data_IF_778503696019
#
_entry.id   IF_778503696019
#
_cell.length_a   1.000
_cell.length_b   1.000
_cell.length_c   1.000
_cell.angle_alpha   90.00
_cell.angle_beta   90.00
_cell.angle_gamma   90.00
#
_symmetry.space_group_name_H-M   'P 1'
#
loop_
_entity.id
_entity.type
_entity.pdbx_description
1 polymer ?
#
# COMPACT_ATOMS: atom_id res chain seq x y z
N UNK A 1 -8.40 -13.43 -15.35
CA UNK A 1 -8.37 -12.21 -15.37
C UNK A 1 -7.87 -11.11 -14.35
N UNK A 2 -6.29 -10.56 -14.42
CA UNK A 2 -5.93 -9.52 -13.75
C UNK A 2 -6.76 -8.36 -13.28
N UNK A 3 -7.04 -7.81 -12.14
CA UNK A 3 -7.66 -6.82 -12.36
C UNK A 3 -6.65 -5.38 -12.01
N UNK A 4 -7.12 -4.24 -13.06
CA UNK A 4 -5.88 -3.24 -13.60
C UNK A 4 -5.99 -2.61 -12.09
N UNK A 5 -5.22 -1.79 -11.60
CA UNK A 5 -5.50 -0.66 -10.41
C UNK A 5 -6.52 0.21 -10.61
N UNK A 6 -6.65 0.92 -12.10
CA UNK A 6 -7.74 1.51 -12.38
C UNK A 6 -9.40 1.09 -11.70
N UNK A 7 -9.33 -0.43 -12.71
CA UNK A 7 -10.80 -0.98 -11.82
C UNK A 7 -11.10 -1.32 -10.50
N UNK A 8 -9.83 -1.26 -9.74
CA UNK A 8 -9.82 -1.57 -8.49
C UNK A 8 -10.28 -0.31 -7.31
N UNK A 9 -9.52 0.75 -8.06
CA UNK A 9 -10.01 2.26 -7.70
C UNK A 9 -11.90 2.44 -7.92
N UNK A 10 -12.18 2.17 -9.38
CA UNK A 10 -13.52 2.20 -9.72
C UNK A 10 -14.73 1.32 -8.84
N UNK A 11 -14.11 0.04 -8.45
CA UNK A 11 -15.10 -0.98 -7.94
C UNK A 11 -15.08 -0.63 -6.12
N UNK A 12 -13.87 -0.16 -5.73
CA UNK A 12 -13.84 0.32 -4.35
C UNK A 12 -14.12 1.88 -4.00
N UNK A 13 -14.28 2.33 -4.68
CA UNK A 13 -14.44 4.14 -4.61
C UNK A 13 -13.53 4.52 -3.23
N UNK A 14 -14.45 5.10 -2.49
CA UNK A 14 -13.84 5.38 -1.09
C UNK A 14 -13.18 4.79 0.14
N UNK A 15 -12.89 3.14 -0.32
CA UNK A 15 -12.93 2.16 0.48
C UNK A 15 -11.38 2.02 -0.41
N UNK A 16 -10.46 2.39 -1.36
CA UNK A 16 -9.31 1.79 -2.11
C UNK A 16 -8.53 2.59 -1.03
N UNK A 17 -8.12 4.17 -0.81
CA UNK A 17 -7.43 4.75 0.14
C UNK A 17 -7.09 3.68 1.50
N UNK A 18 -8.14 3.28 2.18
CA UNK A 18 -7.84 1.88 3.23
C UNK A 18 -7.86 0.68 2.99
N UNK A 19 -7.59 0.52 1.64
CA UNK A 19 -7.29 -0.80 1.40
C UNK A 19 -5.09 -0.43 0.47
N UNK A 20 -5.34 0.58 0.19
CA UNK A 20 -3.90 0.94 0.18
C UNK A 20 -2.61 1.13 1.14
N UNK A 21 -3.95 1.98 1.74
CA UNK A 21 -2.99 2.10 3.47
C UNK A 21 -2.84 0.85 3.75
N UNK A 22 -3.37 -0.12 3.75
CA UNK A 22 -3.31 -1.41 4.53
C UNK A 22 -2.39 -2.60 3.76
N UNK A 23 -1.68 -2.22 2.44
CA UNK A 23 -0.76 -2.79 1.30
C UNK A 23 -0.16 -2.13 2.23
N UNK A 24 0.03 -0.47 1.75
CA UNK A 24 1.75 -0.12 2.01
C UNK A 24 1.71 0.17 3.81
N UNK A 25 1.25 0.18 4.32
CA UNK A 25 1.33 -0.47 5.91
C UNK A 25 1.44 -2.50 6.46
N UNK A 26 1.94 -2.98 5.36
CA UNK A 26 2.22 -5.01 5.44
C UNK A 26 0.78 -5.15 6.40
N UNK A 27 -0.17 -4.49 6.62
CA UNK A 27 -1.09 -5.04 6.76
C UNK A 27 -1.74 -6.36 6.28
N UNK A 28 -1.94 -7.57 6.97
CA UNK A 28 -2.42 -8.76 6.53
C UNK A 28 -4.04 -8.49 5.75
N UNK A 29 -4.07 -9.04 4.93
CA UNK A 29 -5.05 -8.92 3.73
C UNK A 29 -6.03 -10.37 3.58
N UNK A 30 -6.85 -10.27 3.75
CA UNK A 30 -7.39 -11.75 3.57
C UNK A 30 -8.62 -11.06 2.25
N UNK A 31 -8.78 -11.43 1.14
CA UNK A 31 -10.01 -12.05 -0.03
C UNK A 31 -10.46 -12.90 -0.12
N UNK A 32 -12.16 -12.68 0.73
CA UNK A 32 -12.92 -13.43 0.67
C UNK A 32 -14.06 -13.77 0.02
N UNK A 33 -14.57 -14.79 -0.41
CA UNK A 33 -15.37 -14.98 -1.91
C UNK A 33 -16.03 -16.43 -1.86
N UNK A 34 -16.39 -16.94 -3.04
CA UNK A 34 -17.10 -17.70 -3.42
C UNK A 34 -16.20 -18.55 -4.71
N UNK A 35 -15.66 -18.04 -5.17
CA UNK A 35 -15.04 -18.23 -6.72
C UNK A 35 -13.63 -18.08 -6.34
N UNK A 36 -12.72 -19.36 -6.00
CA UNK A 36 -11.66 -19.54 -5.95
C UNK A 36 -10.75 -18.35 -7.37
N UNK A 37 -11.07 -18.75 -8.57
CA UNK A 37 -10.43 -18.24 -9.43
C UNK A 37 -10.15 -16.48 -9.91
N UNK A 38 -11.39 -15.83 -8.93
CA UNK A 38 -11.60 -14.10 -8.81
C UNK A 38 -11.19 -14.29 -8.06
N UNK A 39 -10.55 -15.10 -6.42
CA UNK A 39 -10.12 -14.15 -5.54
C UNK A 39 -8.62 -14.40 -5.46
N UNK A 40 -8.43 -15.41 -6.37
CA UNK A 40 -6.66 -15.39 -6.64
C UNK A 40 -6.27 -14.29 -7.40
N UNK A 41 -6.56 -14.13 -8.58
CA UNK A 41 -6.81 -12.76 -9.59
C UNK A 41 -6.67 -11.99 -8.69
N UNK A 42 -7.72 -11.15 -7.70
CA UNK A 42 -7.86 -10.60 -6.78
C UNK A 42 -6.27 -10.34 -6.00
N UNK A 43 -6.01 -11.53 -5.00
CA UNK A 43 -4.77 -11.53 -4.48
C UNK A 43 -3.89 -11.23 -5.29
N UNK A 44 -3.28 -11.80 -6.32
CA UNK A 44 -1.99 -11.10 -7.16
C UNK A 44 -2.62 -9.79 -7.56
N UNK A 45 -3.54 -9.07 -8.02
CA UNK A 45 -3.80 -7.89 -8.66
C UNK A 45 -2.99 -7.17 -7.16
N UNK A 46 -3.53 -7.79 -6.17
CA UNK A 46 -3.50 -6.34 -5.00
C UNK A 46 -1.83 -6.20 -4.60
N UNK A 47 -0.81 -7.61 -5.01
CA UNK A 47 0.47 -7.57 -4.79
C UNK A 47 1.42 -6.16 -5.37
N UNK A 48 0.22 -5.96 -6.78
CA UNK A 48 0.85 -4.69 -7.26
C UNK A 48 0.72 -3.82 -7.25
N UNK A 49 0.00 -2.79 -5.69
CA UNK A 49 -0.40 -2.05 -4.98
C UNK A 49 0.71 -1.85 -4.51
N UNK A 50 2.13 -2.13 -4.07
CA UNK A 50 3.32 -2.20 -3.28
C UNK A 50 4.31 -2.62 -4.42
N UNK A 51 4.76 -1.65 -5.77
CA UNK A 51 5.62 -2.35 -6.76
C UNK A 51 6.92 -1.67 -6.19
N UNK A 52 6.72 -1.36 -4.92
CA UNK A 52 8.60 -1.35 -3.95
C UNK A 52 8.67 -2.84 -4.17
N UNK A 53 8.26 -3.73 -3.77
CA UNK A 53 8.53 -4.57 -2.84
C UNK A 53 8.42 -5.86 -3.94
N UNK A 54 9.19 -7.12 -3.08
CA UNK A 54 9.68 -7.77 -4.01
C UNK A 54 8.34 -9.09 -3.25
N UNK A 55 7.49 -9.84 -5.05
CA UNK A 55 6.68 -10.38 -4.45
C UNK A 55 7.07 -11.81 -4.11
N UNK A 56 6.63 -12.94 -2.65
CA UNK A 56 6.70 -14.02 -3.07
C UNK A 56 5.23 -14.76 -2.57
N UNK A 57 5.48 -16.00 -3.46
CA UNK A 57 4.11 -17.28 -3.76
C UNK A 57 4.56 -18.33 -2.84
N UNK A 58 3.51 -18.09 -1.64
CA UNK A 58 3.45 -19.50 -1.00
C UNK A 58 3.45 -20.56 -1.71
N UNK A 59 3.89 -21.40 -1.39
CA UNK A 59 3.76 -23.02 -1.58
C UNK A 59 4.61 -22.94 -2.99
N UNK A 60 5.26 -22.51 -3.77
CA UNK A 60 5.87 -21.99 -4.73
C UNK A 60 6.92 -21.88 -4.48
N UNK A 61 7.32 -20.24 -3.40
CA UNK A 61 8.57 -20.01 -3.54
C UNK A 61 9.37 -20.29 -2.11
N UNK A 62 8.06 -20.48 -1.19
CA UNK A 62 8.93 -21.08 -0.36
C UNK A 62 7.88 -21.81 0.49
N UNK A 63 7.82 -22.80 1.86
CA UNK A 63 6.66 -23.71 2.08
C UNK A 63 6.98 -23.83 3.62
N UNK A 64 7.65 -23.18 4.32
CA UNK A 64 8.02 -23.19 5.95
C UNK A 64 7.97 -21.62 6.58
N UNK A 65 8.06 -21.42 8.10
CA UNK A 65 7.77 -20.72 9.02
C UNK A 65 9.39 -20.00 8.95
N UNK A 66 10.47 -21.04 8.61
CA UNK A 66 11.61 -20.63 8.96
C UNK A 66 12.17 -19.86 7.65
N UNK A 67 12.27 -20.27 6.25
CA UNK A 67 12.31 -19.61 5.28
C UNK A 67 12.15 -18.25 5.27
N UNK A 68 10.32 -18.18 5.39
CA UNK A 68 10.39 -16.37 5.44
C UNK A 68 10.72 -15.61 6.44
N UNK A 69 11.27 -15.80 7.45
CA UNK A 69 11.64 -15.43 8.89
C UNK A 69 13.15 -15.13 8.58
N UNK A 70 13.93 -15.75 7.74
CA UNK A 70 15.30 -15.27 7.40
C UNK A 70 14.99 -14.57 6.45
N UNK A 71 14.11 -14.80 5.29
CA UNK A 71 13.98 -13.34 4.52
C UNK A 71 13.69 -11.74 5.35
N UNK A 72 12.58 -12.10 6.61
CA UNK A 72 12.22 -11.11 7.10
C UNK A 72 13.49 -10.31 7.90
N UNK A 73 14.22 -11.41 8.98
CA UNK A 73 15.35 -10.79 9.05
C UNK A 73 16.53 -9.88 8.70
N UNK A 74 16.60 -10.88 7.24
CA UNK A 74 17.87 -10.33 6.04
C UNK A 74 16.88 -8.57 6.22
N UNK A 75 15.44 -8.16 5.77
CA UNK A 75 15.36 -6.87 5.62
C UNK A 75 15.35 -5.84 6.85
N UNK A 76 15.45 -6.52 7.51
CA UNK A 76 15.94 -5.95 9.16
C UNK A 76 17.29 -4.67 9.30
N UNK A 77 18.20 -5.99 8.33
CA UNK A 77 19.47 -5.68 8.58
C UNK A 77 20.26 -4.66 7.71
N UNK A 78 19.55 -4.29 6.43
CA UNK A 78 19.46 -3.58 5.54
C UNK A 78 18.23 -2.75 5.08
N UNK A 79 18.60 -1.87 5.05
CA UNK A 79 17.62 -0.76 4.55
C UNK A 79 17.62 -0.60 2.70
N UNK A 80 18.67 -1.55 2.51
CA UNK A 80 18.62 -1.25 0.64
C UNK A 80 17.87 -2.69 0.06
N UNK A 81 17.34 -3.50 0.98
CA UNK A 81 16.86 -4.48 0.59
C UNK A 81 15.54 -4.53 -0.12
N UNK A 82 14.93 -4.95 -0.86
CA UNK A 82 13.46 -4.47 -1.15
C UNK A 82 12.80 -5.48 -0.13
N UNK A 83 11.42 -5.10 0.27
CA UNK A 83 10.82 -5.46 1.19
C UNK A 83 9.78 -6.47 0.61
N UNK A 84 9.50 -7.53 0.89
CA UNK A 84 8.78 -8.97 1.06
C UNK A 84 7.37 -8.36 0.85
N UNK A 85 6.42 -9.02 0.07
CA UNK A 85 4.40 -8.74 0.55
C UNK A 85 5.06 -10.46 -0.30
N UNK A 86 3.71 -10.98 0.39
CA UNK A 86 3.60 -12.79 0.37
C UNK A 86 2.14 -12.80 0.17
N UNK A 87 1.74 -13.69 -2.01
CA UNK A 87 0.74 -13.85 -2.26
C UNK A 87 0.68 -15.28 -1.80
N UNK A 88 -0.30 -15.78 -0.98
CA UNK A 88 -1.42 -16.88 -0.50
C UNK A 88 -2.37 -17.36 -1.29
N UNK A 89 -2.35 -18.18 -2.38
CA UNK A 89 -3.53 -18.58 -3.36
C UNK A 89 -4.39 -19.45 -2.10
N UNK A 90 -5.92 -19.50 -3.16
CA UNK A 90 -6.77 -19.99 -2.51
C UNK A 90 -6.59 -21.77 -1.63
N UNK A 91 -6.25 -22.15 -2.99
CA UNK A 91 -5.72 -23.53 -2.73
C UNK A 91 -4.87 -23.88 -1.67
N UNK A 92 -4.27 -22.82 -1.16
CA UNK A 92 -3.06 -23.09 0.00
C UNK A 92 -2.94 -22.56 1.36
N UNK A 93 -4.22 -22.09 1.81
CA UNK A 93 -4.26 -21.13 2.38
C UNK A 93 -4.47 -22.16 3.85
N UNK A 94 -5.03 -23.05 4.14
CA UNK A 94 -5.20 -24.36 5.07
C UNK A 94 -3.99 -24.85 5.54
N UNK A 95 -2.55 -24.58 4.74
CA UNK A 95 -1.43 -25.42 4.94
C UNK A 95 -0.53 -23.72 5.06
N UNK A 96 -0.65 -22.64 4.52
CA UNK A 96 -0.49 -21.90 5.55
C UNK A 96 -0.94 -21.32 6.75
N UNK A 97 -1.53 -21.57 7.09
CA UNK A 97 -2.60 -21.58 8.26
C UNK A 97 -1.99 -22.44 9.28
N UNK A 98 -1.64 -23.59 8.73
CA UNK A 98 -1.17 -24.60 9.96
C UNK A 98 0.30 -24.70 10.01
N UNK A 99 1.13 -23.92 8.72
CA UNK A 99 2.55 -24.09 8.65
C UNK A 99 3.18 -22.67 9.35
N UNK A 100 2.61 -21.25 9.00
CA UNK A 100 2.63 -20.24 9.46
C UNK A 100 2.60 -19.64 10.60
N UNK A 101 3.49 -18.79 11.02
CA UNK A 101 3.27 -18.24 12.63
C UNK A 101 2.34 -16.67 12.87
N UNK A 102 3.79 -15.87 11.17
CA UNK A 102 3.39 -14.69 11.34
C UNK A 102 3.06 -14.08 9.71
N UNK A 103 1.88 -13.27 9.60
CA UNK A 103 1.38 -12.99 8.16
C UNK A 103 1.22 -11.58 8.00
N UNK A 104 2.45 -11.01 8.76
CA UNK A 104 3.15 -9.45 7.58
C UNK A 104 3.05 -9.39 6.49
N UNK A 105 2.64 -8.72 6.09
CA UNK A 105 2.72 -8.14 4.29
C UNK A 105 1.92 -9.67 3.70
N UNK A 106 1.15 -10.29 4.42
CA UNK A 106 0.22 -11.28 4.00
C UNK A 106 -0.69 -10.51 2.61
N UNK A 107 -0.66 -11.31 1.92
CA UNK A 107 -2.19 -11.58 0.82
C UNK A 107 -2.67 -12.48 0.56
N UNK A 108 -4.11 -13.33 0.87
CA UNK A 108 -4.16 -14.55 1.22
C UNK A 108 -5.59 -14.75 0.70
N UNK A 109 -5.99 -15.43 -0.19
CA UNK A 109 -7.52 -15.82 -0.47
C UNK A 109 -7.94 -17.07 0.19
N UNK A 110 -9.49 -16.74 0.40
CA UNK A 110 -10.19 -17.58 1.46
C UNK A 110 -10.87 -18.33 0.83
N UNK A 111 -11.70 -19.15 0.36
CA UNK A 111 -12.72 -19.57 -0.29
C UNK A 111 -13.63 -20.41 0.68
N UNK A 112 -14.74 -19.17 0.67
CA UNK A 112 -16.03 -19.94 1.48
C UNK A 112 -17.39 -20.44 0.60
N UNK A 113 -17.56 -21.84 0.86
CA UNK A 113 -19.06 -22.49 0.36
C UNK A 113 -20.10 -22.82 1.22
N UNK A 114 -21.22 -22.47 0.52
CA UNK A 114 -22.35 -22.71 1.56
C UNK A 114 -22.65 -24.00 1.69
N UNK A 115 -21.98 -24.68 0.99
CA UNK A 115 -22.33 -26.48 1.43
C UNK A 115 -21.04 -27.09 1.87
N UNK A 116 -21.65 -28.33 3.05
CA UNK A 116 -20.75 -28.79 3.76
C UNK A 116 -20.07 -30.13 2.96
N UNK A 117 -19.76 -29.77 1.71
CA UNK A 117 -18.36 -30.62 1.46
C UNK A 117 -17.02 -30.83 2.58
N UNK A 118 -16.30 -31.76 2.24
CA UNK A 118 -15.41 -31.41 3.51
C UNK A 118 -14.26 -30.40 3.36
N UNK A 119 -14.09 -29.66 2.89
CA UNK A 119 -13.07 -29.03 2.42
C UNK A 119 -13.43 -27.02 2.05
N UNK A 120 -14.54 -26.59 2.34
CA UNK A 120 -14.83 -25.57 2.20
C UNK A 120 -15.22 -24.68 3.96
N UNK A 121 -14.21 -23.46 3.85
CA UNK A 121 -14.49 -22.43 5.04
C UNK A 121 -15.47 -21.81 5.33
N UNK A 122 -16.47 -22.41 6.32
CA UNK A 122 -17.21 -21.42 6.45
C UNK A 122 -16.91 -20.00 7.13
N UNK A 123 -18.02 -19.29 7.43
CA UNK A 123 -17.71 -17.80 7.89
C UNK A 123 -17.02 -17.54 9.43
N UNK A 124 -18.09 -18.97 10.25
CA UNK A 124 -17.35 -19.14 11.67
C UNK A 124 -15.48 -19.11 12.05
N UNK A 125 -15.07 -20.11 10.56
CA UNK A 125 -13.54 -20.39 9.98
C UNK A 125 -12.73 -19.01 9.97
N UNK A 126 -13.82 -18.50 8.91
CA UNK A 126 -13.24 -17.19 8.49
C UNK A 126 -13.04 -16.33 10.09
N UNK A 127 -13.89 -16.32 10.95
CA UNK A 127 -13.73 -15.31 12.09
C UNK A 127 -12.29 -15.73 12.93
N UNK A 128 -11.81 -16.96 13.54
CA UNK A 128 -10.83 -17.97 13.40
C UNK A 128 -9.36 -17.78 13.00
N UNK A 129 -9.45 -17.34 11.32
CA UNK A 129 -8.78 -16.84 11.10
C UNK A 129 -8.40 -15.66 10.79
N UNK A 130 -9.37 -14.46 10.86
CA UNK A 130 -8.95 -13.12 11.44
C UNK A 130 -8.32 -13.04 12.69
N UNK A 131 -9.03 -14.15 13.52
CA UNK A 131 -8.02 -13.32 15.13
C UNK A 131 -6.70 -14.06 14.99
N UNK A 132 -6.81 -15.04 14.54
CA UNK A 132 -5.06 -15.99 14.54
C UNK A 132 -4.11 -15.01 13.62
N UNK A 133 -4.57 -14.52 12.55
CA UNK A 133 -4.05 -13.36 11.82
C UNK A 133 -3.69 -11.96 12.17
N UNK A 134 -4.80 -11.40 12.84
CA UNK A 134 -4.92 -10.33 13.89
C UNK A 134 -4.08 -10.25 15.15
N UNK A 135 -3.89 -11.50 15.44
CA UNK A 135 -2.91 -11.90 16.89
C UNK A 135 -1.71 -10.95 16.50
N UNK A 136 -1.30 -11.19 15.55
CA UNK A 136 0.12 -11.14 14.81
C UNK A 136 0.54 -9.62 14.51
N UNK A 137 -0.43 -8.69 13.78
CA UNK A 137 -0.21 -7.42 13.67
C UNK A 137 -1.41 -6.43 13.73
N UNK A 138 -2.13 -6.59 15.07
CA UNK A 138 -2.98 -5.73 15.87
C UNK A 138 -4.20 -5.50 14.82
N UNK A 139 -3.59 -5.56 13.50
CA UNK A 139 -5.21 -5.35 12.68
C UNK A 139 -5.52 -6.15 11.47
N UNK A 140 -6.36 -6.79 10.83
CA UNK A 140 -6.52 -7.67 9.40
C UNK A 140 -7.63 -6.80 8.52
N UNK A 141 -7.34 -6.56 7.35
CA UNK A 141 -8.11 -6.20 6.19
C UNK A 141 -8.64 -7.21 5.71
N UNK A 142 -10.20 -7.65 5.43
CA UNK A 142 -11.20 -8.33 4.73
C UNK A 142 -11.48 -7.83 4.02
N UNK A 143 -11.55 -7.96 2.02
CA UNK A 143 -11.96 -7.87 0.86
C UNK A 143 -12.46 -9.02 0.74
N UNK A 144 -13.91 -8.14 0.83
CA UNK A 144 -15.12 -9.27 0.42
C UNK A 144 -16.01 -9.09 -0.72
N UNK A 145 -15.67 -10.32 -1.45
CA UNK A 145 -15.70 -10.68 -2.92
C UNK A 145 -17.40 -11.10 -2.97
N UNK A 146 -18.41 -10.22 -3.03
CA UNK A 146 -20.12 -10.86 -3.37
C UNK A 146 -20.44 -11.42 -4.53
N UNK A 147 -19.75 -10.52 -5.67
CA UNK A 147 -19.78 -10.82 -7.53
C UNK A 147 -17.87 -9.73 -7.96
N UNK A 148 -17.59 -10.58 -9.12
CA UNK A 148 -16.39 -9.89 -10.07
C UNK A 148 -16.95 -8.16 -10.26
N UNK A 149 -18.10 -7.86 -9.83
CA UNK A 149 -18.18 -5.89 -10.07
C UNK A 149 -18.94 -5.60 -8.22
N UNK A 150 -18.84 -6.40 -7.56
CA UNK A 150 -19.05 -5.82 -6.21
C UNK A 150 -18.10 -6.77 -5.18
N UNK A 151 -17.12 -5.61 -4.72
CA UNK A 151 -16.24 -6.37 -4.06
C UNK A 151 -15.93 -4.94 -2.66
N UNK A 152 -15.91 -4.88 -1.33
CA UNK A 152 -16.13 -4.75 0.04
C UNK A 152 -15.00 -4.86 0.74
N UNK A 153 -13.79 -3.34 0.66
CA UNK A 153 -13.45 -3.68 1.85
C UNK A 153 -13.12 -3.24 3.20
N UNK A 154 -13.00 -3.86 4.40
CA UNK A 154 -13.04 -3.69 5.73
C UNK A 154 -11.67 -3.68 6.81
N UNK A 155 -11.62 -2.85 7.89
CA UNK A 155 -10.61 -3.31 8.61
C UNK A 155 -11.38 -4.11 9.61
N UNK A 156 -10.59 -5.13 10.46
CA UNK A 156 -11.25 -5.92 11.68
C UNK A 156 -11.29 -4.65 12.78
N UNK A 157 -10.38 -3.57 12.62
CA UNK A 157 -10.06 -2.35 13.62
C UNK A 157 -10.52 -1.38 12.67
N UNK A 158 -10.90 -0.76 13.09
CA UNK A 158 -11.39 0.90 12.80
C UNK A 158 -10.16 1.69 12.90
N UNK A 159 -9.23 2.00 11.28
CA UNK A 159 -8.06 2.83 11.73
C UNK A 159 -8.45 4.23 11.97
N UNK A 160 -7.12 4.55 13.01
CA UNK A 160 -7.34 6.18 13.00
C UNK A 160 -6.63 7.12 12.19
N UNK A 161 -6.23 6.32 11.13
CA UNK A 161 -5.17 7.18 10.02
C UNK A 161 -6.15 7.74 9.15
N UNK A 162 -6.10 9.18 8.95
CA UNK A 162 -6.39 10.50 7.64
C UNK A 162 -6.34 9.54 6.92
N UNK A 163 -5.78 9.03 6.36
CA UNK A 163 -5.33 8.27 4.46
C UNK A 163 -5.10 9.66 3.84
N UNK A 164 -4.59 10.56 4.41
CA UNK A 164 -4.14 11.72 3.15
C UNK A 164 -3.29 11.54 2.05
N UNK A 165 -2.26 10.55 2.38
CA UNK A 165 -1.41 10.02 1.65
C UNK A 165 -2.36 9.04 0.25
N UNK A 166 -2.68 7.97 1.24
CA UNK A 166 -3.54 7.68 0.07
C UNK A 166 -4.48 7.99 -0.92
N UNK A 167 -5.54 9.02 -0.53
CA UNK A 167 -6.91 9.55 -0.98
C UNK A 167 -5.61 10.93 -1.83
N UNK A 168 -4.62 11.46 -2.04
CA UNK A 168 -3.87 12.46 -2.14
C UNK A 168 -3.26 11.49 -3.73
N UNK A 169 -2.73 10.42 -3.63
CA UNK A 169 -2.34 9.47 -4.67
C UNK A 169 -3.55 8.88 -5.45
N UNK A 170 -4.48 8.57 -5.54
CA UNK A 170 -5.34 8.64 -5.95
C UNK A 170 -5.93 9.95 -6.77
N UNK A 171 -5.96 10.62 -6.28
CA UNK A 171 -6.17 11.88 -6.55
C UNK A 171 -5.28 12.44 -7.51
N UNK A 172 -4.07 12.23 -7.30
CA UNK A 172 -2.95 12.69 -8.40
C UNK A 172 -3.38 11.63 -9.90
N UNK A 173 -3.41 10.48 -9.54
CA UNK A 173 -3.82 9.40 -10.85
C UNK A 173 -4.62 9.81 -11.42
N UNK A 174 -5.89 10.40 -11.16
CA UNK A 174 -7.51 10.69 -11.35
C UNK A 174 -6.93 11.47 -12.53
N UNK A 175 -6.39 12.80 -12.16
CA UNK A 175 -6.13 14.01 -12.43
C UNK A 175 -5.00 14.11 -13.98
N UNK A 176 -3.90 13.49 -13.51
CA UNK A 176 -3.27 13.15 -14.99
C UNK A 176 -3.48 12.11 -15.78
N UNK A 177 -4.11 11.64 -15.11
CA UNK A 177 -4.55 10.23 -16.38
C UNK A 177 -5.95 10.69 -17.16
N UNK A 178 -6.65 12.22 -16.34
CA UNK A 178 -7.75 12.71 -17.34
C UNK A 178 -6.97 13.75 -18.12
N UNK A 179 -5.73 14.30 -18.04
CA UNK A 179 -5.22 14.99 -18.22
C UNK A 179 -3.95 14.40 -20.01
N UNK A 180 -3.94 13.48 -19.10
CA UNK A 180 -2.86 12.70 -20.30
C UNK A 180 -4.09 12.15 -21.25
N UNK A 181 -4.82 11.61 -21.17
CA UNK A 181 -5.88 11.18 -21.87
C UNK A 181 -6.63 11.92 -22.87
N UNK A 182 -7.19 13.38 -22.17
CA UNK A 182 -7.40 14.49 -23.37
C UNK A 182 -6.49 14.94 -24.43
N UNK A 183 -4.99 15.10 -23.91
CA UNK A 183 -3.95 15.51 -24.44
C UNK A 183 -3.81 14.46 -25.90
N UNK A 184 -3.66 13.13 -25.60
CA UNK A 184 -4.01 12.32 -26.61
C UNK A 184 -4.92 12.11 -27.50
N UNK A 185 -6.04 12.40 -26.91
CA UNK A 185 -7.61 12.46 -27.66
C UNK A 185 -7.36 13.85 -28.67
N UNK A 186 -7.31 14.97 -28.09
CA UNK A 186 -6.83 15.98 -29.15
C UNK A 186 -5.69 15.66 -29.86
N UNK A 187 -4.47 15.35 -29.48
CA UNK A 187 -3.24 15.11 -30.94
C UNK A 187 -4.21 14.32 -32.19
N UNK A 188 -4.64 13.29 -31.48
CA UNK A 188 -5.06 11.80 -32.81
C UNK A 188 -6.32 13.00 -33.32
N UNK A 189 -7.32 13.56 -32.78
CA UNK A 189 -8.34 14.47 -33.34
C UNK A 189 -7.62 15.17 -34.35
N UNK A 190 -6.91 16.14 -33.60
CA UNK A 190 -5.92 17.12 -34.82
C UNK A 190 -5.75 16.48 -36.05
N UNK A 191 -4.47 15.27 -35.89
CA UNK A 191 -4.27 14.65 -37.10
C UNK A 191 -4.98 13.85 -37.89
N UNK A 192 -6.38 13.40 -37.67
CA UNK A 192 -7.39 12.74 -38.33
C UNK A 192 -8.42 13.70 -39.03
N UNK A 193 -8.32 15.16 -38.56
CA UNK A 193 -9.28 16.17 -39.63
C UNK A 193 -9.49 16.07 -40.59
N UNK A 194 -8.43 15.54 -41.65
CA UNK A 194 -8.36 15.55 -43.08
C UNK A 194 -8.60 14.16 -43.34
N UNK A 195 -9.12 13.53 -42.92
CA UNK A 195 -9.61 11.99 -43.50
C UNK A 195 -10.36 11.81 -43.30
N UNK A 196 -11.72 11.28 -44.51
CA UNK A 196 -13.17 11.28 -44.69
C UNK A 196 -13.34 9.78 -43.95
N UNK A 197 -13.28 9.95 -42.24
CA UNK A 197 -13.67 8.16 -41.76
C UNK A 197 -14.82 8.19 -41.47
N UNK A 198 -15.19 6.51 -42.09
CA UNK A 198 -16.44 6.52 -41.24
C UNK A 198 -16.73 6.80 -39.40
N UNK A 199 -18.01 7.39 -38.90
CA UNK A 199 -17.71 7.68 -37.84
C UNK A 199 -17.41 6.86 -36.77
N UNK A 200 -17.79 5.27 -37.10
CA UNK A 200 -17.40 4.10 -36.11
C UNK A 200 -15.57 4.15 -36.26
N UNK A 201 -15.07 4.20 -37.35
CA UNK A 201 -13.76 4.10 -37.43
C UNK A 201 -13.13 5.34 -36.14
N UNK A 202 -13.81 6.56 -36.44
CA UNK A 202 -12.96 7.60 -35.69
C UNK A 202 -13.28 7.04 -34.25
N UNK A 203 -14.25 6.65 -33.64
CA UNK A 203 -14.86 6.25 -32.25
C UNK A 203 -13.96 5.40 -31.95
N UNK A 204 -13.08 4.26 -32.56
CA UNK A 204 -12.49 3.36 -32.47
C UNK A 204 -11.22 3.57 -32.47
N UNK A 205 -10.58 4.60 -33.11
CA UNK A 205 -9.34 5.14 -32.80
C UNK A 205 -9.57 6.16 -31.58
N UNK A 206 -10.01 6.61 -31.04
CA UNK A 206 -10.35 7.72 -29.76
C UNK A 206 -10.72 6.47 -28.74
N UNK A 207 -10.77 5.32 -28.98
CA UNK A 207 -11.12 4.22 -27.90
C UNK A 207 -9.87 4.32 -26.77
N UNK A 208 -9.50 4.37 -25.95
CA UNK A 208 -8.36 4.71 -25.10
C UNK A 208 -8.25 3.74 -24.03
N UNK A 209 -8.72 2.52 -23.79
CA UNK A 209 -9.12 1.65 -22.58
C UNK A 209 -8.00 1.24 -21.96
N UNK A 210 -7.43 0.61 -23.30
CA UNK A 210 -5.94 -0.19 -22.49
C UNK A 210 -4.85 1.25 -22.12
N UNK A 211 -4.86 2.52 -22.92
CA UNK A 211 -3.80 3.22 -22.32
C UNK A 211 -4.28 4.45 -21.19
N UNK A 212 -5.63 3.83 -21.12
CA UNK A 212 -5.95 4.70 -19.77
C UNK A 212 -5.11 3.59 -18.53
N UNK A 213 -5.47 2.21 -18.79
CA UNK A 213 -4.95 1.07 -17.49
C UNK A 213 -3.57 1.19 -17.77
N UNK A 214 -2.65 1.57 -18.78
CA UNK A 214 -1.20 1.48 -18.64
C UNK A 214 -0.63 3.25 -18.16
N UNK A 215 -1.37 4.13 -18.55
CA UNK A 215 -1.21 5.34 -18.14
C UNK A 215 -1.53 5.65 -16.52
N UNK A 216 -2.16 4.94 -15.90
CA UNK A 216 -2.98 4.62 -14.12
C UNK A 216 -1.85 3.62 -13.80
N UNK A 217 -1.55 2.85 -14.37
CA UNK A 217 -0.12 1.84 -13.37
C UNK A 217 1.42 2.81 -13.61
N UNK A 218 1.81 3.22 -14.38
CA UNK A 218 2.51 4.34 -14.44
C UNK A 218 2.44 5.10 -13.56
N UNK A 219 1.47 5.82 -13.69
CA UNK A 219 1.54 7.09 -12.46
C UNK A 219 1.62 6.49 -11.06
N UNK A 220 0.22 4.88 -10.79
CA UNK A 220 0.55 5.00 -9.92
C UNK A 220 1.98 4.40 -9.20
N UNK A 221 2.71 3.61 -10.31
CA UNK A 221 3.96 3.42 -9.59
C UNK A 221 5.31 4.45 -9.18
N UNK A 222 5.28 5.36 -9.85
CA UNK A 222 5.89 6.58 -9.94
C UNK A 222 5.35 7.26 -9.19
N UNK A 223 4.17 7.56 -8.30
CA UNK A 223 4.09 8.11 -7.36
C UNK A 223 3.87 7.17 -5.41
N UNK A 224 3.95 5.87 -5.81
CA UNK A 224 4.10 5.07 -4.77
C UNK A 224 5.81 4.82 -4.41
N UNK A 225 6.11 4.89 -5.64
CA UNK A 225 7.94 5.13 -5.44
C UNK A 225 8.49 6.07 -5.00
N UNK A 226 8.41 7.05 -5.94
CA UNK A 226 8.33 8.94 -4.86
C UNK A 226 8.45 8.56 -3.61
N UNK A 227 6.99 8.38 -2.63
CA UNK A 227 6.64 8.15 -1.25
C UNK A 227 7.42 6.93 -0.68
N UNK A 228 8.06 6.63 -0.93
CA UNK A 228 8.83 5.14 -0.60
C UNK A 228 10.39 5.86 -0.63
N UNK A 229 10.63 6.61 -1.45
CA UNK A 229 11.96 7.20 -1.56
C UNK A 229 11.44 8.68 -0.55
N UNK A 230 11.04 9.57 -0.80
CA UNK A 230 10.79 10.39 0.52
C UNK A 230 10.89 9.92 2.09
N UNK A 231 9.99 8.74 2.70
CA UNK A 231 10.03 7.99 3.48
C UNK A 231 11.57 7.04 4.15
N UNK A 232 12.04 6.89 3.07
CA UNK A 232 13.86 6.18 2.89
C UNK A 232 14.50 7.83 3.46
N UNK A 233 14.35 9.17 2.78
CA UNK A 233 15.29 10.01 3.55
C UNK A 233 15.16 10.21 3.93
N UNK A 234 13.78 9.98 4.98
CA UNK A 234 13.35 10.64 6.15
C UNK A 234 14.03 9.64 7.42
N UNK A 235 13.77 8.33 7.19
CA UNK A 235 14.78 7.43 7.55
C UNK A 235 16.10 7.71 8.00
N UNK A 236 17.00 8.06 7.24
CA UNK A 236 18.30 8.44 6.71
C UNK A 236 18.18 9.66 7.68
N UNK A 237 17.58 10.80 7.58
CA UNK A 237 17.62 12.10 8.60
C UNK A 237 17.49 12.09 9.89
N UNK A 238 16.28 11.43 10.34
CA UNK A 238 15.92 11.32 11.53
C UNK A 238 17.31 10.50 12.01
N UNK A 239 17.72 8.98 11.57
CA UNK A 239 18.68 8.06 12.17
C UNK A 239 20.21 9.39 12.24
N UNK A 240 20.42 10.18 11.58
CA UNK A 240 21.77 10.75 12.20
C UNK A 240 21.06 12.01 12.93
N UNK A 241 19.65 12.78 13.30
CA UNK A 241 19.23 13.18 14.28
C UNK A 241 19.17 12.30 15.42
N UNK A 242 19.01 11.31 15.60
CA UNK A 242 19.08 10.47 16.73
C UNK A 242 19.93 10.50 17.13
N UNK A 243 21.15 10.12 16.32
CA UNK A 243 22.83 9.98 16.68
C UNK A 243 23.38 11.50 17.61
N UNK A 244 22.83 13.01 16.92
CA UNK A 244 23.33 13.29 16.88
C UNK A 244 23.09 14.58 18.44
N UNK A 245 21.24 13.73 19.13
CA UNK A 245 21.01 13.69 20.32
C UNK A 245 21.77 12.85 21.25
N UNK A 246 22.18 11.65 20.96
CA UNK A 246 22.81 10.74 21.87
C UNK A 246 24.42 11.50 21.89
N UNK A 247 24.77 12.09 21.20
CA UNK A 247 26.27 12.86 21.10
C UNK A 247 26.29 14.40 21.89
N UNK A 248 25.49 14.86 22.23
CA UNK A 248 24.56 15.75 23.58
C UNK A 248 23.82 16.71 22.63
N UNK A 249 23.73 16.88 20.82
CA UNK A 249 23.19 17.95 20.26
C UNK A 249 21.86 18.43 20.59
N UNK A 250 20.98 19.81 20.58
CA UNK A 250 20.21 20.23 21.20
C UNK A 250 19.20 20.36 19.51
N UNK A 251 19.09 19.16 18.52
CA UNK A 251 18.80 19.04 17.64
C UNK A 251 17.45 18.94 17.35
N UNK A 252 16.24 19.65 17.19
CA UNK A 252 15.16 19.76 16.82
C UNK A 252 14.73 20.04 15.51
N UNK A 253 14.00 18.61 14.78
CA UNK A 253 13.52 19.08 13.61
C UNK A 253 11.65 19.31 13.62
N UNK A 254 11.47 20.50 12.99
CA UNK A 254 9.85 20.52 12.57
C UNK A 254 9.64 19.76 11.77
N UNK A 255 8.12 19.50 11.47
CA UNK A 255 7.41 18.51 10.36
C UNK A 255 7.82 19.19 9.35
N UNK A 256 7.39 20.60 9.50
CA UNK A 256 7.70 21.33 8.02
C UNK A 256 9.49 21.45 7.41
N UNK A 257 10.51 21.60 7.96
CA UNK A 257 11.69 21.17 7.78
C UNK A 257 11.69 19.97 7.23
N UNK A 258 11.27 18.71 7.58
CA UNK A 258 11.25 17.79 7.57
C UNK A 258 10.49 17.27 5.90
N UNK A 259 9.35 17.80 5.85
CA UNK A 259 9.01 17.54 4.67
C UNK A 259 9.58 18.13 3.78
N UNK A 260 9.83 19.61 3.80
CA UNK A 260 11.08 20.26 2.79
C UNK A 260 12.31 19.52 2.24
N UNK A 261 12.95 18.98 3.22
CA UNK A 261 14.17 18.10 2.90
C UNK A 261 13.86 16.75 2.20
N UNK A 262 12.60 16.23 2.64
CA UNK A 262 12.65 14.96 2.09
C UNK A 262 11.87 15.23 0.94
N UNK A 263 11.56 16.52 0.10
CA UNK A 263 10.53 16.84 -1.21
C UNK A 263 9.07 16.14 -0.91
N UNK A 264 8.80 15.95 0.05
CA UNK A 264 6.95 15.52 -0.05
C UNK A 264 5.99 16.85 0.42
N UNK A 265 5.21 16.74 -0.13
CA UNK A 265 4.27 18.08 -0.36
C UNK A 265 3.05 17.54 0.51
N UNK A 266 2.53 16.16 0.72
CA UNK A 266 1.47 15.98 1.55
C UNK A 266 1.49 15.06 2.47
N UNK A 267 0.46 14.62 3.61
CA UNK A 267 0.41 13.32 4.35
C UNK A 267 0.93 14.24 5.76
N UNK A 268 0.34 13.06 6.26
CA UNK A 268 0.38 13.82 7.87
C UNK A 268 1.48 13.03 8.29
N UNK A 269 2.75 13.82 9.27
CA UNK A 269 3.80 12.91 9.49
C UNK A 269 3.46 11.67 10.27
N UNK A 270 2.29 11.72 11.38
CA UNK A 270 1.89 10.14 11.68
C UNK A 270 2.12 9.27 10.73
N UNK A 271 1.69 9.35 9.68
CA UNK A 271 1.19 8.45 8.18
C UNK A 271 2.79 8.15 7.99
N UNK A 272 3.45 9.22 8.10
CA UNK A 272 4.89 8.74 7.51
C UNK A 272 6.13 7.74 8.40
N UNK A 273 5.53 8.37 9.92
CA UNK A 273 6.21 7.48 10.90
C UNK A 273 5.61 6.36 10.91
N UNK A 274 3.96 5.79 10.65
CA UNK A 274 3.56 4.91 10.69
C UNK A 274 4.44 4.03 9.28
N UNK A 275 4.38 4.35 8.19
CA UNK A 275 4.98 4.02 6.99
C UNK A 275 6.52 3.54 7.43
N UNK A 276 7.26 4.17 7.77
CA UNK A 276 8.30 3.57 8.19
C UNK A 276 8.94 2.68 9.36
N UNK A 277 7.67 2.43 10.46
CA UNK A 277 7.48 1.53 11.45
C UNK A 277 7.38 0.31 10.87
N UNK A 278 6.22 -0.05 9.43
CA UNK A 278 5.82 -0.92 8.73
C UNK A 278 6.88 -1.22 8.17
N UNK A 279 7.67 -1.02 7.34
CA UNK A 279 8.66 -0.80 6.04
C UNK A 279 10.09 -0.92 6.59
N UNK A 280 10.73 -0.59 7.60
CA UNK A 280 11.77 -0.67 8.38
C UNK A 280 11.93 -1.11 9.98
N UNK A 281 10.69 -1.20 10.50
CA UNK A 281 11.16 -1.47 11.93
C UNK A 281 11.58 -0.45 12.95
N UNK A 282 11.89 0.85 12.39
CA UNK A 282 12.21 1.87 13.49
C UNK A 282 10.90 2.66 13.46
N UNK A 283 11.23 3.28 14.70
CA UNK A 283 10.33 3.98 15.15
C UNK A 283 10.50 5.18 15.80
N UNK A 284 10.59 7.14 15.13
CA UNK A 284 10.75 7.74 15.06
C UNK A 284 9.90 8.65 15.94
N UNK A 285 9.48 8.34 16.83
CA UNK A 285 8.48 8.67 17.11
C UNK A 285 9.05 9.85 18.70
N UNK A 286 10.08 9.52 19.08
CA UNK A 286 10.74 9.70 19.92
C UNK A 286 11.92 11.50 19.46
N UNK A 287 11.98 10.80 17.83
CA UNK A 287 12.39 11.97 17.13
C UNK A 287 11.57 13.15 16.91
N UNK A 288 10.60 13.20 17.40
CA UNK A 288 9.49 14.73 16.69
C UNK A 288 8.25 15.18 17.90
N UNK A 289 9.07 16.04 18.44
CA UNK A 289 7.71 16.79 19.17
C UNK A 289 6.65 17.14 18.56
N UNK A 290 5.39 16.63 19.27
CA UNK A 290 4.28 16.97 19.23
C UNK A 290 4.47 18.56 19.32
N UNK A 291 3.53 19.70 18.75
CA UNK A 291 3.54 21.12 18.21
C UNK A 291 3.15 21.55 19.80
N UNK A 292 3.93 22.11 20.74
CA UNK A 292 3.64 23.22 21.22
C UNK A 292 4.69 23.52 22.31
N UNK A 293 5.38 22.67 23.11
CA UNK A 293 6.18 22.45 23.74
C UNK A 293 8.02 22.68 23.81
N UNK A 294 8.65 23.75 22.86
CA UNK A 294 9.73 23.78 22.85
C UNK A 294 10.57 25.32 22.84
N UNK A 295 9.74 26.33 23.06
CA UNK A 295 9.30 27.58 23.17
C UNK A 295 10.33 27.84 24.26
N UNK A 296 11.26 27.29 24.75
CA UNK A 296 11.82 27.65 26.21
C UNK A 296 13.85 27.54 25.97
N UNK A 297 13.41 26.63 24.77
CA UNK A 297 15.50 26.94 24.37
C UNK A 297 15.50 27.64 23.72
N UNK A 298 14.89 27.99 22.62
CA UNK A 298 15.49 29.01 21.72
C UNK A 298 14.87 30.73 22.54
N UNK A 299 14.21 30.56 23.37
CA UNK A 299 14.42 31.89 24.20
C UNK A 299 15.51 31.97 25.04
N UNK A 300 15.63 30.96 25.67
CA UNK A 300 17.05 30.83 26.36
C UNK A 300 18.43 31.35 25.35
N UNK A 301 18.92 30.52 24.34
CA UNK A 301 19.37 30.86 23.14
C UNK A 301 19.21 32.85 22.57
N UNK A 302 18.15 32.65 22.80
CA UNK A 302 18.21 34.46 22.11
C UNK A 302 18.74 35.57 23.25
N UNK A 303 19.01 34.92 24.58
CA UNK A 303 19.00 35.84 25.84
C UNK A 303 20.64 36.06 26.44
N UNK A 304 21.54 35.01 25.81
CA UNK A 304 22.91 34.55 26.23
C UNK A 304 23.93 34.35 24.70
N UNK A 305 23.37 35.52 24.22
CA UNK A 305 24.74 35.61 22.84
C UNK A 305 24.21 36.73 21.81
N UNK A 306 24.21 37.59 21.18
CA UNK A 306 25.06 38.32 21.76
C UNK A 306 25.40 38.68 23.24
#
# INVERSE_FOLDING_TARGET
>A
MTYSILKLIELLGDQFPSLLNSVLNRIPILVVGRDSEILDDLTESLTRLSPHRHKLVFWREFTSSDEIRSVIEAEKHDHEVARTIVCCLSSTISLALERIQNFASWIMAACIRQDSYAHAMTEYQLGEIEEKVGASIRNVGTLRVESPSRIHFSLLKPSNSQLEVERRIVDIILTRKKQALERIKRLLGKSLRGLELPKGMMKAVLQLDDEAEKITQDIFEEEIKGFVYAARRAVTLLSRIRLARELGASTVLTERNLYEAIGLDYGGLNELIQFIRSEWHEDFSDCIKGGSLSGLGAWVDSMWGS
#
